data_IF_535948665690
#
_entry.id   IF_535948665690
#
_cell.length_a   1.000
_cell.length_b   1.000
_cell.length_c   1.000
_cell.angle_alpha   90.00
_cell.angle_beta   90.00
_cell.angle_gamma   90.00
#
_symmetry.space_group_name_H-M   'P 1'
#
loop_
_entity.id
_entity.type
_entity.pdbx_description
1 polymer ?
#
# COMPACT_ATOMS: atom_id res chain seq x y z
N UNK A 1 36.16 8.74 -24.01
CA UNK A 1 35.41 9.66 -23.81
C UNK A 1 33.63 9.31 -23.61
N UNK A 2 33.20 8.93 -21.99
CA UNK A 2 33.49 9.73 -20.72
C UNK A 2 32.21 11.19 -20.84
N UNK A 3 30.69 10.77 -21.43
CA UNK A 3 29.94 11.61 -21.24
C UNK A 3 29.01 11.16 -20.31
N UNK A 4 28.94 10.98 -18.75
CA UNK A 4 27.98 10.80 -18.35
C UNK A 4 27.11 11.71 -18.16
N UNK A 5 26.09 11.90 -19.00
CA UNK A 5 24.93 12.62 -18.89
C UNK A 5 24.49 12.53 -17.20
N UNK A 6 25.17 13.71 -16.60
CA UNK A 6 24.37 13.46 -15.37
C UNK A 6 23.01 14.25 -15.09
N UNK A 7 22.09 13.80 -15.61
CA UNK A 7 20.84 13.44 -16.00
C UNK A 7 19.74 12.87 -14.73
N UNK A 8 18.73 14.26 -14.52
CA UNK A 8 17.63 13.84 -13.68
C UNK A 8 17.41 12.49 -14.02
N UNK A 9 17.33 11.39 -12.82
CA UNK A 9 16.18 9.87 -13.46
C UNK A 9 15.14 9.71 -12.19
N UNK A 10 13.96 9.26 -13.06
CA UNK A 10 12.67 9.31 -12.98
C UNK A 10 11.68 8.49 -13.90
N UNK A 11 11.09 7.81 -13.02
CA UNK A 11 10.35 6.52 -13.32
C UNK A 11 9.39 5.89 -12.14
N UNK A 12 9.12 4.90 -12.62
CA UNK A 12 8.04 4.19 -12.04
C UNK A 12 8.47 2.95 -11.35
N UNK A 13 7.93 2.76 -9.86
CA UNK A 13 8.82 1.17 -9.49
C UNK A 13 7.51 0.99 -8.52
N UNK A 14 7.34 -0.09 -9.48
CA UNK A 14 5.82 -1.01 -8.68
C UNK A 14 6.70 -2.04 -6.81
N UNK A 15 5.78 -2.21 -5.87
CA UNK A 15 6.59 -3.35 -5.30
C UNK A 15 4.82 -4.38 -5.15
N UNK A 16 5.69 -5.20 -5.65
CA UNK A 16 5.19 -6.84 -5.56
C UNK A 16 5.17 -7.58 -4.49
N UNK A 17 4.79 -8.36 -3.85
CA UNK A 17 4.75 -9.73 -3.27
C UNK A 17 3.46 -10.60 -2.63
N UNK A 18 3.77 -11.32 -1.71
CA UNK A 18 2.47 -11.91 -0.92
C UNK A 18 1.51 -10.90 0.06
N UNK A 19 1.01 -11.04 0.33
CA UNK A 19 0.04 -10.66 1.15
C UNK A 19 1.13 -10.32 2.55
N UNK A 20 0.82 -8.84 3.07
CA UNK A 20 2.05 -8.93 4.30
C UNK A 20 3.32 -9.41 4.55
N UNK A 21 4.20 -8.89 2.84
CA UNK A 21 5.90 -8.52 3.16
C UNK A 21 6.06 -7.38 3.18
N UNK A 22 4.70 -6.47 3.91
CA UNK A 22 5.81 -4.69 4.56
C UNK A 22 5.85 -4.05 3.12
N UNK A 23 5.42 -4.33 2.00
CA UNK A 23 5.18 -3.66 0.67
C UNK A 23 5.00 -1.68 1.58
N UNK A 24 3.63 -1.73 1.44
CA UNK A 24 2.89 -0.68 2.44
C UNK A 24 4.12 0.08 3.47
N UNK A 25 4.53 -0.68 4.33
CA UNK A 25 5.14 -0.26 5.00
C UNK A 25 6.38 0.85 4.88
N UNK A 26 7.07 -0.43 3.45
CA UNK A 26 8.36 0.07 2.90
C UNK A 26 7.84 1.46 2.05
N UNK A 27 6.66 1.53 1.59
CA UNK A 27 6.61 2.50 0.57
C UNK A 27 6.62 3.65 1.57
N UNK A 28 5.70 3.55 2.99
CA UNK A 28 6.32 4.88 3.51
C UNK A 28 7.46 5.39 4.26
N UNK A 29 8.08 4.14 4.44
CA UNK A 29 9.54 4.28 4.37
C UNK A 29 10.39 4.99 3.86
N UNK A 30 10.02 4.61 2.64
CA UNK A 30 10.70 5.43 1.56
C UNK A 30 10.46 7.13 1.45
N UNK A 31 8.94 7.07 1.41
CA UNK A 31 8.81 8.49 1.05
C UNK A 31 9.00 9.51 2.29
N UNK A 32 9.15 8.58 3.61
CA UNK A 32 9.41 9.34 4.84
C UNK A 32 7.83 10.17 4.86
N UNK A 33 6.83 9.25 4.73
CA UNK A 33 5.66 9.55 5.26
C UNK A 33 4.71 8.80 4.75
N UNK A 34 3.32 8.93 5.71
CA UNK A 34 2.21 8.24 5.83
C UNK A 34 1.31 8.46 5.04
N UNK A 35 1.91 7.60 3.10
CA UNK A 35 0.91 7.76 2.14
C UNK A 35 0.20 6.60 1.65
N UNK A 36 0.67 5.35 2.34
CA UNK A 36 0.23 3.98 2.41
C UNK A 36 -0.52 3.06 3.32
N UNK A 37 -1.91 2.63 3.52
CA UNK A 37 -2.19 2.32 4.88
C UNK A 37 -1.27 0.91 4.77
N UNK A 38 -1.07 0.36 6.63
CA UNK A 38 -1.15 -0.59 6.85
C UNK A 38 -1.99 -1.33 7.66
N UNK A 39 -2.12 -3.03 7.69
CA UNK A 39 -2.04 -4.02 8.32
C UNK A 39 -1.67 -5.53 8.33
N UNK A 40 -1.75 -6.21 9.08
CA UNK A 40 -1.30 -7.55 8.98
C UNK A 40 -2.21 -8.37 8.58
N UNK A 41 -3.70 -7.73 8.10
CA UNK A 41 -4.55 -8.22 7.42
C UNK A 41 -4.18 -8.59 6.12
N UNK A 42 -4.68 -9.45 5.25
CA UNK A 42 -4.19 -10.12 4.17
C UNK A 42 -5.14 -9.11 3.30
N UNK A 43 -4.76 -8.66 1.85
CA UNK A 43 -5.53 -7.36 1.19
C UNK A 43 -5.77 -6.01 1.97
N UNK A 44 -4.69 -5.72 2.42
CA UNK A 44 -4.77 -4.26 2.97
C UNK A 44 -4.79 -2.93 1.84
N UNK A 45 -4.10 -3.10 0.97
CA UNK A 45 -4.11 -2.32 -0.14
C UNK A 45 -4.86 -2.59 -0.83
N UNK A 46 -6.01 -1.74 -1.48
CA UNK A 46 -7.10 -1.79 -2.24
C UNK A 46 -6.98 -0.97 -3.40
N UNK A 47 -6.28 -0.27 -3.77
CA UNK A 47 -6.28 0.87 -4.60
C UNK A 47 -5.08 0.64 -5.38
N UNK A 48 -4.22 1.60 -6.09
CA UNK A 48 -2.79 1.87 -6.37
C UNK A 48 -2.82 2.77 -5.87
N UNK A 49 -2.08 3.01 -4.98
CA UNK A 49 -1.38 4.20 -4.48
C UNK A 49 -0.02 4.65 -4.79
N UNK A 50 0.68 5.98 -5.34
CA UNK A 50 1.98 6.48 -5.52
C UNK A 50 2.14 7.59 -4.36
N UNK A 51 3.36 6.67 -3.96
CA UNK A 51 4.11 7.60 -3.24
C UNK A 51 5.41 8.05 -4.06
N UNK A 52 5.68 9.54 -3.70
CA UNK A 52 6.34 9.81 -4.26
C UNK A 52 7.76 10.52 -3.40
N UNK A 53 9.13 9.89 -3.96
CA UNK A 53 10.76 10.21 -3.53
C UNK A 53 11.01 10.66 -4.34
N UNK A 54 11.23 12.08 -3.89
CA UNK A 54 11.97 13.45 -4.75
C UNK A 54 13.07 13.75 -4.09
N UNK A 55 14.50 13.80 -5.01
CA UNK A 55 15.87 14.03 -4.23
C UNK A 55 15.84 15.45 -5.68
N UNK A 56 17.13 15.49 -5.71
CA UNK A 56 17.71 16.67 -6.63
C UNK A 56 18.41 15.91 -7.96
N UNK A 57 18.53 15.08 -8.02
CA UNK A 57 19.20 14.21 -8.95
C UNK A 57 18.08 12.91 -9.78
N UNK A 58 17.37 12.68 -8.81
CA UNK A 58 15.89 11.69 -9.32
C UNK A 58 14.04 11.78 -8.67
N UNK A 59 13.77 11.20 -9.24
CA UNK A 59 12.16 11.41 -8.23
C UNK A 59 11.68 9.63 -8.90
N UNK A 60 11.49 8.81 -7.83
CA UNK A 60 10.81 7.85 -8.12
C UNK A 60 9.28 8.03 -7.74
N UNK A 61 8.38 7.21 -8.68
CA UNK A 61 7.34 7.04 -8.48
C UNK A 61 6.66 5.72 -7.99
N UNK A 62 6.67 5.79 -6.30
CA UNK A 62 5.94 4.08 -6.12
C UNK A 62 5.14 3.65 -5.80
N UNK A 63 4.85 2.81 -7.04
CA UNK A 63 3.43 2.14 -7.17
C UNK A 63 2.97 1.25 -6.15
N UNK A 64 2.29 1.19 -4.63
CA UNK A 64 1.79 0.25 -4.03
C UNK A 64 0.36 -0.28 -4.38
N UNK A 65 0.70 -1.75 -4.36
CA UNK A 65 0.01 -2.27 -5.63
C UNK A 65 -0.94 -3.43 -4.38
N UNK A 66 -2.32 -3.76 -4.50
CA UNK A 66 -2.78 -4.91 -3.99
C UNK A 66 -1.50 -6.70 -3.74
N UNK A 67 -1.70 -7.00 -2.67
CA UNK A 67 -1.36 -8.25 -2.62
C UNK A 67 -1.33 -9.18 -3.75
N UNK A 68 -0.64 -9.92 -4.16
CA UNK A 68 -1.25 -11.08 -5.35
C UNK A 68 -1.21 -12.21 -4.59
N UNK A 69 -2.85 -12.93 -5.14
CA UNK A 69 -3.32 -14.06 -4.37
C UNK A 69 -4.02 -14.95 -5.42
N UNK A 70 -4.94 -15.81 -5.05
CA UNK A 70 -5.89 -16.64 -6.03
C UNK A 70 -7.25 -16.15 -5.83
N UNK A 71 -7.60 -15.27 -6.82
CA UNK A 71 -8.74 -14.90 -6.55
C UNK A 71 -10.23 -15.56 -6.02
N UNK A 72 -11.00 -15.17 -5.31
CA UNK A 72 -12.52 -15.97 -5.11
C UNK A 72 -12.94 -14.88 -4.99
N UNK A 73 -13.42 -13.86 -5.10
CA UNK A 73 -14.69 -12.55 -5.14
C UNK A 73 -13.98 -11.79 -6.99
N UNK A 74 -14.88 -10.92 -7.43
CA UNK A 74 -15.03 -10.27 -8.42
C UNK A 74 -13.80 -9.41 -8.49
N UNK A 75 -14.38 -8.30 -6.57
CA UNK A 75 -12.70 -7.91 -6.03
C UNK A 75 -11.73 -8.60 -6.54
N UNK A 76 -11.22 -9.25 -5.91
CA UNK A 76 -9.93 -10.35 -5.74
C UNK A 76 -9.12 -10.21 -7.58
N UNK A 77 -10.28 -10.56 -7.98
CA UNK A 77 -9.95 -10.54 -9.72
C UNK A 77 -9.62 -9.22 -10.39
N UNK A 78 -10.31 -7.84 -10.42
CA UNK A 78 -10.00 -6.42 -10.10
C UNK A 78 -8.89 -6.11 -10.20
N UNK A 79 -8.49 -6.87 -8.45
CA UNK A 79 -7.17 -6.20 -8.04
C UNK A 79 -6.18 -6.77 -8.67
N UNK A 80 -6.23 -8.22 -8.59
CA UNK A 80 -5.15 -8.85 -9.88
C UNK A 80 -5.11 -8.62 -11.27
N UNK A 81 -5.80 -7.76 -11.69
CA UNK A 81 -6.06 -7.37 -12.93
C UNK A 81 -5.38 -5.92 -13.01
N UNK A 82 -5.26 -4.85 -11.84
CA UNK A 82 -4.48 -4.10 -11.90
C UNK A 82 -3.23 -3.98 -11.36
N UNK A 83 -2.88 -4.99 -10.90
CA UNK A 83 -1.51 -5.60 -10.26
C UNK A 83 -0.96 -5.57 -11.88
N UNK A 84 -1.54 -6.19 -12.92
CA UNK A 84 -0.83 -6.44 -13.95
C UNK A 84 -0.92 -5.98 -14.82
N UNK A 85 -2.11 -4.59 -14.96
CA UNK A 85 -1.82 -3.51 -15.98
C UNK A 85 -0.38 -2.72 -15.48
N UNK A 86 -0.26 -2.50 -14.13
CA UNK A 86 0.75 -1.65 -13.32
C UNK A 86 2.11 -2.51 -13.60
N UNK A 87 2.58 -4.03 -13.93
CA UNK A 87 3.73 -4.44 -14.03
C UNK A 87 4.12 -4.42 -15.40
N UNK A 88 2.83 -3.88 -16.83
CA UNK A 88 3.33 -3.27 -17.85
C UNK A 88 3.85 -1.96 -18.02
N UNK A 89 3.61 -1.31 -17.15
CA UNK A 89 3.77 0.10 -17.18
C UNK A 89 5.16 0.32 -15.98
N UNK A 90 5.33 0.08 -15.23
CA UNK A 90 6.71 0.43 -14.83
C UNK A 90 7.68 -0.14 -14.88
N UNK A 91 9.07 0.95 -14.93
CA UNK A 91 10.40 1.16 -15.36
C UNK A 91 11.06 -0.08 -14.52
N UNK A 92 10.87 -0.42 -13.16
CA UNK A 92 11.26 -1.18 -12.08
C UNK A 92 10.66 -2.03 -11.29
N UNK A 93 10.40 -3.04 -11.05
CA UNK A 93 9.74 -4.13 -10.13
C UNK A 93 10.56 -4.22 -9.12
N UNK A 94 10.05 -4.01 -7.54
CA UNK A 94 10.22 -4.77 -6.29
C UNK A 94 10.03 -5.65 -5.82
N UNK A 95 10.15 -7.20 -5.95
CA UNK A 95 9.86 -8.29 -5.41
C UNK A 95 10.36 -8.17 -3.96
N UNK A 96 9.34 -7.49 -2.89
CA UNK A 96 9.49 -7.86 -1.69
C UNK A 96 9.43 -9.59 -0.94
N UNK A 97 10.38 -10.03 -0.55
CA UNK A 97 10.18 -11.39 0.20
C UNK A 97 10.51 -11.04 1.58
N UNK A 98 9.93 -11.49 2.48
CA UNK A 98 10.25 -11.02 3.80
C UNK A 98 11.44 -11.85 4.55
N UNK A 99 12.15 -11.76 5.55
CA UNK A 99 13.03 -12.02 6.00
C UNK A 99 13.00 -12.93 7.29
N UNK A 100 11.27 -13.02 7.72
CA UNK A 100 10.72 -13.93 9.03
C UNK A 100 10.40 -15.07 8.26
N UNK A 101 9.84 -15.39 7.21
CA UNK A 101 9.55 -16.81 6.42
C UNK A 101 10.02 -17.14 5.33
N UNK A 102 9.91 -18.58 5.41
CA UNK A 102 10.64 -19.41 3.77
C UNK A 102 9.98 -18.97 3.00
N UNK A 103 10.99 -19.21 1.95
CA UNK A 103 10.42 -19.06 0.27
C UNK A 103 9.38 -19.56 -0.39
N UNK A 104 8.28 -19.73 -0.27
CA UNK A 104 6.96 -20.45 -0.62
C UNK A 104 6.44 -20.62 -1.92
N UNK A 105 5.37 -21.80 -2.49
CA UNK A 105 5.25 -21.50 -3.67
C UNK A 105 4.69 -19.83 -4.22
N UNK A 106 3.89 -19.21 -3.37
CA UNK A 106 3.37 -17.92 -3.48
C UNK A 106 4.26 -17.26 -3.98
N UNK A 107 5.66 -17.13 -3.71
CA UNK A 107 6.79 -15.95 -3.86
C UNK A 107 7.17 -16.69 -5.00
N UNK A 108 7.50 -18.08 -5.87
CA UNK A 108 7.61 -18.77 -6.88
C UNK A 108 6.55 -18.07 -7.98
N UNK A 109 5.17 -18.31 -7.80
CA UNK A 109 4.30 -18.41 -8.72
C UNK A 109 4.36 -16.38 -8.83
N UNK A 110 4.33 -15.44 -8.06
CA UNK A 110 4.16 -14.20 -8.30
C UNK A 110 5.92 -13.98 -9.03
N UNK A 111 7.02 -14.47 -9.24
CA UNK A 111 7.95 -14.23 -10.09
C UNK A 111 7.27 -15.22 -11.72
N UNK A 112 7.20 -15.85 -11.35
CA UNK A 112 6.31 -16.77 -13.11
C UNK A 112 5.44 -15.64 -13.54
N UNK A 113 4.80 -14.84 -12.78
CA UNK A 113 3.36 -14.06 -13.55
C UNK A 113 4.21 -12.76 -13.92
N UNK A 114 5.24 -11.94 -13.00
CA UNK A 114 6.38 -11.07 -12.82
C UNK A 114 7.11 -11.20 -14.80
N UNK A 115 7.81 -12.60 -14.99
CA UNK A 115 8.38 -12.69 -16.27
C UNK A 115 7.30 -12.81 -17.39
N UNK A 116 6.17 -13.91 -16.65
CA UNK A 116 5.01 -14.06 -17.90
C UNK A 116 4.53 -12.72 -18.68
N UNK A 117 4.38 -11.35 -17.26
CA UNK A 117 4.07 -10.22 -18.06
C UNK A 117 4.89 -9.22 -18.31
N UNK A 118 6.09 -8.91 -18.10
CA UNK A 118 6.75 -7.53 -17.60
C UNK A 118 8.40 -8.83 -18.20
N UNK A 119 8.62 -9.39 -18.96
CA UNK A 119 10.02 -9.97 -19.22
C UNK A 119 11.27 -9.67 -19.23
N UNK A 120 11.15 -7.94 -19.75
CA UNK A 120 12.43 -7.37 -19.89
C UNK A 120 12.57 -5.94 -18.40
N UNK A 121 11.70 -5.98 -17.37
CA UNK A 121 11.43 -5.08 -16.76
C UNK A 121 12.40 -5.54 -15.50
N UNK A 122 13.50 -4.38 -15.16
CA UNK A 122 14.00 -4.80 -14.15
C UNK A 122 13.78 -5.31 -13.13
N UNK A 123 14.01 -6.36 -12.34
CA UNK A 123 13.34 -7.02 -11.44
C UNK A 123 14.42 -6.64 -9.90
N UNK A 124 14.26 -6.13 -8.66
CA UNK A 124 15.03 -5.93 -7.90
C UNK A 124 14.65 -6.63 -6.62
N UNK A 125 15.03 -8.19 -5.69
CA UNK A 125 14.35 -8.10 -4.72
C UNK A 125 14.77 -7.77 -3.60
N UNK A 126 13.54 -7.31 -3.01
CA UNK A 126 13.58 -6.57 -1.63
C UNK A 126 13.18 -7.72 -0.06
N UNK A 127 14.48 -7.76 -0.01
CA UNK A 127 14.61 -9.00 1.50
C UNK A 127 14.01 -7.84 2.75
N UNK A 128 12.56 -7.83 3.13
CA UNK A 128 12.15 -7.07 4.13
C UNK A 128 12.35 -7.47 5.46
N UNK A 129 11.80 -6.72 6.24
CA UNK A 129 11.97 -7.50 7.90
C UNK A 129 12.86 -8.29 8.36
N UNK A 130 13.91 -7.64 8.03
CA UNK A 130 15.31 -8.33 8.21
C UNK A 130 15.43 -7.77 9.97
N UNK A 131 15.09 -6.93 10.63
CA UNK A 131 14.99 -6.62 12.04
C UNK A 131 13.96 -8.29 12.38
N UNK A 132 13.39 -8.55 11.86
CA UNK A 132 12.72 -9.54 12.58
C UNK A 132 13.76 -10.97 12.88
N UNK A 133 14.47 -11.37 12.16
CA UNK A 133 15.44 -12.23 11.70
C UNK A 133 16.92 -12.13 12.65
N UNK A 134 17.06 -13.07 12.57
CA UNK A 134 18.80 -13.23 12.91
C UNK A 134 20.11 -13.12 12.25
N UNK A 135 21.04 -12.62 12.53
CA UNK A 135 22.32 -12.57 11.07
C UNK A 135 22.14 -13.81 10.32
N UNK A 136 22.21 -14.74 10.98
CA UNK A 136 22.43 -16.10 9.87
C UNK A 136 21.09 -16.38 9.12
N UNK A 137 19.88 -15.96 9.73
CA UNK A 137 18.71 -16.46 9.12
C UNK A 137 18.66 -15.30 7.45
N UNK A 138 19.08 -13.91 7.90
CA UNK A 138 18.83 -12.91 6.81
C UNK A 138 19.95 -13.44 5.96
N UNK A 139 21.35 -13.99 6.21
CA UNK A 139 22.14 -14.75 5.60
C UNK A 139 21.68 -16.08 4.27
N UNK A 140 20.72 -17.12 5.51
CA UNK A 140 20.46 -18.13 4.54
C UNK A 140 19.42 -17.66 3.46
N UNK A 141 18.29 -16.68 4.08
CA UNK A 141 17.27 -15.98 3.03
C UNK A 141 18.22 -15.31 1.95
N UNK A 142 19.05 -14.33 2.36
CA UNK A 142 19.73 -13.84 0.95
C UNK A 142 20.40 -14.72 -0.01
N UNK A 143 21.05 -15.49 0.45
CA UNK A 143 21.30 -17.19 -0.67
C UNK A 143 20.12 -17.69 -1.26
N UNK A 144 19.00 -18.20 -0.73
CA UNK A 144 17.71 -18.97 -1.20
C UNK A 144 17.12 -17.87 -2.43
N UNK A 145 16.99 -16.38 -1.61
CA UNK A 145 16.54 -15.50 -2.99
C UNK A 145 17.47 -15.47 -3.86
N UNK A 146 18.92 -15.21 -3.70
CA UNK A 146 20.11 -15.47 -4.96
C UNK A 146 19.94 -16.52 -6.27
N UNK A 147 19.60 -17.90 -5.35
CA UNK A 147 18.97 -18.79 -6.08
C UNK A 147 17.74 -18.67 -7.05
N UNK A 148 16.89 -17.99 -6.41
CA UNK A 148 15.41 -17.91 -6.95
C UNK A 148 15.27 -17.11 -8.05
N UNK A 149 15.69 -15.94 -7.71
CA UNK A 149 16.43 -14.45 -9.08
C UNK A 149 17.70 -14.30 -9.18
N UNK A 150 18.47 -14.81 -9.85
CA UNK A 150 19.72 -14.98 -9.64
C UNK A 150 20.40 -13.56 -10.59
N UNK A 151 19.26 -12.95 -11.26
CA UNK A 151 19.06 -12.00 -12.65
C UNK A 151 19.33 -10.66 -11.53
N UNK A 152 18.37 -10.67 -10.09
CA UNK A 152 17.98 -9.39 -9.39
C UNK A 152 18.72 -9.12 -9.21
N UNK A 153 19.09 -7.49 -8.95
CA UNK A 153 19.48 -7.29 -7.62
C UNK A 153 18.73 -7.25 -6.20
N UNK A 154 19.53 -7.59 -4.82
CA UNK A 154 19.06 -7.93 -3.57
C UNK A 154 19.66 -7.12 -2.51
N UNK A 155 18.59 -6.28 -2.02
CA UNK A 155 18.95 -5.76 -0.73
C UNK A 155 17.64 -5.81 -0.18
N UNK A 156 18.56 -6.23 1.17
CA UNK A 156 18.20 -6.63 2.44
C UNK A 156 18.01 -4.93 3.35
N UNK A 157 16.15 -4.84 3.75
CA UNK A 157 15.67 -3.93 4.63
C UNK A 157 15.09 -4.13 5.69
N UNK A 158 15.09 -3.25 6.59
CA UNK A 158 14.14 -2.75 7.16
C UNK A 158 13.46 -1.73 7.37
N UNK A 159 12.14 -1.27 7.08
CA UNK A 159 11.32 -0.17 7.09
C UNK A 159 10.96 0.36 8.33
N UNK A 160 10.86 -0.82 9.56
CA UNK A 160 10.99 -0.49 10.95
C UNK A 160 12.16 0.80 11.52
N UNK A 161 12.86 -0.04 11.18
CA UNK A 161 14.18 0.06 12.11
C UNK A 161 14.91 1.58 10.97
N UNK A 162 14.67 1.39 9.96
CA UNK A 162 15.09 2.06 8.34
C UNK A 162 16.39 1.63 7.96
N UNK A 163 17.61 0.42 8.34
CA UNK A 163 18.19 -0.35 8.02
C UNK A 163 18.08 -0.45 6.38
N UNK A 164 19.07 0.15 5.51
CA UNK A 164 19.39 -0.43 4.35
C UNK A 164 17.75 0.51 3.35
N UNK A 165 17.44 1.32 3.90
CA UNK A 165 16.67 2.01 3.12
C UNK A 165 16.92 3.03 2.21
N UNK A 166 17.71 3.97 3.04
CA UNK A 166 18.84 4.73 1.90
C UNK A 166 19.09 3.88 0.64
N UNK A 167 19.88 3.05 0.57
CA UNK A 167 20.58 2.09 -0.32
C UNK A 167 19.71 1.54 -1.23
N UNK A 168 18.18 1.22 -0.39
CA UNK A 168 17.27 0.62 -1.97
C UNK A 168 17.35 1.41 -2.46
N UNK A 169 16.63 3.15 -2.05
CA UNK A 169 16.55 4.39 -3.21
C UNK A 169 17.50 4.64 -4.07
N UNK A 170 18.78 4.55 -3.25
CA UNK A 170 19.92 4.54 -4.64
C UNK A 170 20.07 3.77 -5.89
N UNK A 171 19.81 2.25 -5.51
CA UNK A 171 19.39 1.18 -6.13
C UNK A 171 18.13 0.89 -7.40
N UNK A 172 17.31 1.50 -6.62
CA UNK A 172 16.19 1.75 -7.52
C UNK A 172 16.42 2.91 -8.23
N UNK A 173 16.65 4.31 -7.66
CA UNK A 173 17.32 5.23 -8.73
C UNK A 173 18.21 4.90 -10.15
N UNK A 174 19.19 4.46 -9.25
CA UNK A 174 20.33 3.85 -10.10
C UNK A 174 19.74 2.90 -11.85
N UNK A 175 18.68 2.44 -11.16
CA UNK A 175 17.49 1.88 -12.27
C UNK A 175 16.96 2.26 -13.01
N UNK A 176 16.63 3.68 -12.92
CA UNK A 176 15.49 4.53 -13.78
C UNK A 176 15.99 4.93 -15.07
N UNK A 177 15.32 5.21 -15.86
CA UNK A 177 15.69 5.94 -16.94
C UNK A 177 15.98 7.36 -16.70
N UNK A 178 16.39 7.88 -17.34
CA UNK A 178 16.88 9.82 -17.59
C UNK A 178 15.52 10.32 -17.85
N UNK A 179 14.76 11.28 -17.30
CA UNK A 179 13.57 11.85 -17.65
C UNK A 179 13.60 13.23 -16.37
N UNK A 180 11.94 13.88 -16.77
CA UNK A 180 11.73 14.71 -16.08
C UNK A 180 11.12 14.52 -14.97
N UNK A 181 11.34 15.59 -13.92
CA UNK A 181 10.06 15.03 -13.08
C UNK A 181 8.74 14.53 -13.36
N UNK A 182 8.25 14.04 -13.03
CA UNK A 182 6.68 13.73 -13.51
C UNK A 182 5.63 15.01 -12.06
N UNK A 183 5.89 15.11 -10.76
CA UNK A 183 5.73 15.67 -9.88
C UNK A 183 6.47 16.71 -9.45
N UNK A 184 6.68 18.32 -10.38
CA UNK A 184 7.38 19.03 -9.78
C UNK A 184 7.53 19.95 -8.49
N UNK A 185 5.95 19.37 -7.76
CA UNK A 185 5.94 20.65 -6.67
C UNK A 185 5.89 20.31 -5.53
N UNK A 186 6.54 18.75 -5.37
CA UNK A 186 7.18 18.31 -3.98
C UNK A 186 5.96 17.71 -3.45
N UNK A 187 4.88 17.42 -4.11
CA UNK A 187 3.58 16.22 -3.53
C UNK A 187 4.69 15.10 -2.99
N UNK A 188 3.54 14.58 -2.27
CA UNK A 188 4.51 13.31 -1.46
C UNK A 188 3.46 12.15 -1.87
N UNK A 189 2.05 12.33 -2.26
CA UNK A 189 1.30 11.40 -3.12
C UNK A 189 0.21 11.99 -3.98
N UNK A 190 0.12 11.44 -5.33
CA UNK A 190 -0.96 11.84 -5.94
C UNK A 190 -2.52 11.55 -5.71
N UNK A 191 -2.52 11.45 -4.72
CA UNK A 191 -4.16 10.53 -4.02
C UNK A 191 -4.70 11.68 -3.66
N UNK A 192 -5.97 11.56 -3.89
CA UNK A 192 -7.54 12.90 -3.25
C UNK A 192 -7.40 12.65 -1.62
N UNK A 193 -7.62 13.68 -1.18
CA UNK A 193 -7.37 13.35 0.59
C UNK A 193 -8.67 12.74 0.89
N UNK A 194 -9.56 12.38 0.29
CA UNK A 194 -10.84 11.85 0.83
C UNK A 194 -10.22 10.43 0.38
N UNK A 195 -9.24 10.14 -0.38
CA UNK A 195 -9.22 8.48 -0.41
C UNK A 195 -8.36 8.13 0.65
N UNK A 196 -7.53 8.92 0.99
CA UNK A 196 -6.22 8.72 1.93
C UNK A 196 -6.90 9.02 3.58
N UNK A 197 -8.39 9.49 3.70
CA UNK A 197 -9.06 9.58 4.81
C UNK A 197 -10.11 8.48 4.85
N UNK A 198 -10.55 8.38 3.42
CA UNK A 198 -11.13 6.43 3.74
C UNK A 198 -10.20 5.67 4.07
N UNK A 199 -9.28 5.26 4.12
CA UNK A 199 -8.21 4.55 3.67
C UNK A 199 -7.58 4.83 5.32
N UNK A 200 -7.76 5.61 5.83
CA UNK A 200 -7.14 5.83 7.61
C UNK A 200 -8.45 4.99 7.92
N UNK A 201 -9.48 5.50 8.09
CA UNK A 201 -10.40 5.28 8.89
C UNK A 201 -11.22 3.35 8.51
N UNK A 202 -10.71 2.53 6.98
CA UNK A 202 -10.91 1.72 6.99
C UNK A 202 -9.44 0.64 8.18
N UNK A 203 -8.54 1.28 7.91
CA UNK A 203 -7.01 0.71 8.36
C UNK A 203 -7.82 0.68 9.34
N UNK A 204 -7.76 1.97 10.33
CA UNK A 204 -8.48 1.89 12.44
C UNK A 204 -9.59 0.65 12.33
N UNK A 205 -10.54 0.79 11.40
CA UNK A 205 -11.39 -0.47 11.40
C UNK A 205 -11.00 -2.30 11.42
N UNK A 206 -10.07 -2.11 10.35
CA UNK A 206 -9.36 -3.49 10.07
C UNK A 206 -8.75 -3.83 11.71
N UNK A 207 -8.03 -2.66 12.78
CA UNK A 207 -7.00 -3.23 13.60
C UNK A 207 -7.80 -3.78 14.59
N UNK A 208 -7.33 -5.11 15.15
CA UNK A 208 -7.73 -5.85 16.07
C UNK A 208 -8.93 -6.26 15.69
N UNK A 209 -9.62 -6.48 14.16
CA UNK A 209 -10.66 -7.35 13.91
C UNK A 209 -10.17 -8.93 13.09
N UNK A 210 -10.66 -9.94 13.56
CA UNK A 210 -10.46 -11.39 13.13
C UNK A 210 -11.52 -11.71 12.09
N UNK A 211 -11.35 -13.03 11.68
CA UNK A 211 -12.17 -13.81 10.65
C UNK A 211 -12.67 -13.26 9.60
N UNK A 212 -13.83 -13.12 9.09
CA UNK A 212 -14.40 -12.71 7.29
C UNK A 212 -14.88 -10.87 7.38
N UNK A 213 -14.42 -10.40 8.32
CA UNK A 213 -14.70 -8.80 8.37
C UNK A 213 -13.69 -8.59 7.54
N UNK A 214 -12.57 -8.46 7.81
CA UNK A 214 -11.26 -7.57 6.77
C UNK A 214 -11.37 -7.70 5.24
N UNK A 215 -12.01 -8.41 4.65
CA UNK A 215 -12.44 -8.89 3.58
C UNK A 215 -14.05 -8.33 2.86
N UNK A 216 -14.38 -7.82 3.74
CA UNK A 216 -16.11 -7.54 3.51
C UNK A 216 -16.35 -5.90 4.31
N UNK A 217 -15.12 -5.34 4.25
CA UNK A 217 -15.40 -4.07 5.24
C UNK A 217 -15.01 -3.32 3.41
N UNK A 218 -15.11 -2.13 3.60
CA UNK A 218 -14.94 -0.42 2.67
C UNK A 218 -15.54 0.47 3.45
N UNK A 219 -14.52 1.52 2.76
CA UNK A 219 -15.32 3.01 3.57
C UNK A 219 -15.31 4.21 2.06
N UNK A 220 -16.34 4.90 2.61
CA UNK A 220 -16.59 5.67 1.49
C UNK A 220 -16.82 7.16 2.55
N UNK A 221 -16.21 8.34 2.01
CA UNK A 221 -16.49 9.65 2.36
C UNK A 221 -17.55 10.22 1.43
N UNK A 222 -18.30 10.40 2.70
CA UNK A 222 -20.01 11.51 2.00
C UNK A 222 -19.77 12.44 1.73
N UNK A 223 -19.04 13.38 2.74
CA UNK A 223 -19.37 15.03 2.58
C UNK A 223 -17.96 15.25 3.17
N UNK A 224 -17.10 16.26 3.28
CA UNK A 224 -16.08 17.09 3.85
C UNK A 224 -16.10 18.23 3.74
N UNK A 225 -16.78 18.84 4.69
CA UNK A 225 -17.25 20.38 5.01
C UNK A 225 -16.15 21.33 5.94
N UNK A 226 -15.72 22.63 5.71
CA UNK A 226 -15.47 23.64 6.61
C UNK A 226 -17.06 23.59 7.66
N UNK A 227 -16.97 23.56 9.32
CA UNK A 227 -18.10 23.54 9.90
C UNK A 227 -18.31 24.86 9.89
N UNK A 228 -19.78 25.25 9.70
CA UNK A 228 -20.52 26.60 9.61
C UNK A 228 -20.20 27.41 10.78
N UNK A 229 -20.17 26.64 12.15
CA UNK A 229 -20.21 27.82 13.02
C UNK A 229 -18.67 28.15 13.58
N UNK A 230 -17.58 27.23 13.00
CA UNK A 230 -16.22 27.21 13.63
C UNK A 230 -15.28 26.91 12.71
N UNK A 231 -14.60 27.90 12.06
CA UNK A 231 -13.15 27.84 11.28
C UNK A 231 -12.09 27.21 11.26
N UNK A 232 -11.56 26.70 12.73
CA UNK A 232 -10.86 25.47 12.89
C UNK A 232 -11.39 24.42 12.56
N UNK A 233 -12.25 23.98 12.49
CA UNK A 233 -12.63 22.55 12.13
C UNK A 233 -13.46 22.36 11.06
N UNK A 234 -13.22 20.97 10.64
CA UNK A 234 -13.77 20.41 9.54
C UNK A 234 -14.60 19.30 10.06
N UNK A 235 -15.74 18.83 8.78
CA UNK A 235 -17.03 17.92 9.37
C UNK A 235 -16.22 17.04 8.34
N UNK A 236 -16.15 15.38 8.32
CA UNK A 236 -16.32 14.71 8.06
C UNK A 236 -16.73 13.49 7.99
N UNK A 237 -17.96 13.08 7.14
CA UNK A 237 -18.52 12.41 7.34
C UNK A 237 -18.59 10.76 6.40
N UNK A 238 -18.56 9.51 6.79
CA UNK A 238 -18.33 8.54 6.57
C UNK A 238 -19.02 7.37 6.48
N UNK A 239 -19.19 6.40 6.12
CA UNK A 239 -19.44 5.29 5.98
C UNK A 239 -18.97 4.04 5.72
N UNK A 240 -19.29 3.40 6.77
CA UNK A 240 -18.33 1.92 6.64
C UNK A 240 -19.64 1.16 6.47
N UNK A 241 -19.05 0.18 5.08
CA UNK A 241 -19.53 -0.69 4.50
C UNK A 241 -19.59 -2.28 4.87
N UNK A 242 -20.35 -2.90 4.97
CA UNK A 242 -20.58 -4.40 5.64
C UNK A 242 -21.08 -5.23 5.00
N UNK A 243 -20.84 -7.13 4.85
CA UNK A 243 -22.08 -7.16 3.44
C UNK A 243 -22.69 -7.99 4.86
N UNK A 244 -22.95 -8.39 5.74
CA UNK A 244 -23.75 -8.59 7.08
C UNK A 244 -23.66 -7.61 8.29
N UNK A 245 -25.38 -7.92 8.63
CA UNK A 245 -25.66 -7.42 10.38
C UNK A 245 -24.86 -8.15 11.04
N UNK A 246 -24.17 -9.22 11.42
CA UNK A 246 -23.27 -10.11 12.19
C UNK A 246 -21.92 -9.04 11.86
N UNK A 247 -21.52 -8.78 10.47
CA UNK A 247 -20.23 -7.81 10.65
C UNK A 247 -20.45 -6.21 11.03
N UNK A 248 -21.73 -5.88 11.08
CA UNK A 248 -21.95 -4.70 11.20
C UNK A 248 -21.79 -4.67 13.09
N UNK A 249 -22.41 -5.69 13.58
CA UNK A 249 -22.08 -5.58 14.97
C UNK A 249 -20.69 -5.64 15.58
N UNK A 250 -20.01 -6.58 14.57
CA UNK A 250 -18.54 -6.65 15.34
C UNK A 250 -17.79 -4.94 15.08
N UNK A 251 -17.91 -4.65 14.09
CA UNK A 251 -17.76 -2.76 13.69
C UNK A 251 -18.05 -1.91 14.55
N UNK A 252 -19.26 -2.18 15.27
CA UNK A 252 -19.83 -1.38 16.29
C UNK A 252 -19.22 -1.44 17.86
N UNK A 253 -19.41 -2.62 18.09
CA UNK A 253 -19.15 -3.59 19.38
C UNK A 253 -19.95 -3.26 20.12
N UNK A 254 -19.68 -3.30 21.12
CA UNK A 254 -20.91 -3.49 22.33
C UNK A 254 -21.09 -1.68 22.68
N UNK A 255 -22.49 -1.18 22.97
CA UNK A 255 -22.17 0.41 23.22
C UNK A 255 -21.94 1.28 22.42
N UNK A 256 -21.50 1.08 21.25
CA UNK A 256 -20.69 1.91 19.95
C UNK A 256 -19.38 1.55 20.64
N UNK A 257 -18.80 0.87 21.52
CA UNK A 257 -17.28 1.07 21.89
C UNK A 257 -15.96 0.78 20.74
N UNK A 258 -16.57 -0.24 20.09
CA UNK A 258 -15.81 -0.41 19.10
C UNK A 258 -15.41 1.00 17.80
N UNK A 259 -16.50 1.03 17.59
CA UNK A 259 -16.66 2.21 16.57
C UNK A 259 -16.05 3.60 16.98
N UNK A 260 -15.97 4.22 18.41
CA UNK A 260 -15.57 5.10 18.71
C UNK A 260 -14.14 5.32 18.88
N UNK A 261 -13.27 3.57 19.31
CA UNK A 261 -12.10 3.51 18.77
C UNK A 261 -11.59 3.65 17.65
N UNK A 262 -12.17 3.12 16.78
CA UNK A 262 -12.04 3.32 14.67
C UNK A 262 -11.70 5.09 14.81
N UNK A 263 -12.96 5.34 15.57
CA UNK A 263 -13.11 7.11 15.07
C UNK A 263 -11.83 8.04 15.58
N UNK A 264 -11.73 7.75 16.79
CA UNK A 264 -10.93 7.97 17.59
C UNK A 264 -9.12 7.91 17.03
N UNK A 265 -9.03 7.13 16.63
CA UNK A 265 -7.54 6.52 16.10
C UNK A 265 -7.55 7.01 14.41
N UNK A 266 -8.51 7.07 13.32
CA UNK A 266 -8.57 7.81 12.44
C UNK A 266 -8.87 9.35 12.24
N UNK A 267 -9.60 9.95 13.47
CA UNK A 267 -9.41 11.51 13.43
C UNK A 267 -7.79 12.18 13.57
N UNK A 268 -7.28 11.10 14.45
CA UNK A 268 -5.87 11.53 14.82
C UNK A 268 -5.03 11.47 13.83
N UNK A 269 -5.35 10.84 12.45
CA UNK A 269 -4.63 10.48 11.10
C UNK A 269 -5.10 11.75 10.33
N UNK A 270 -6.23 12.03 10.66
CA UNK A 270 -6.85 12.76 9.07
C UNK A 270 -6.50 13.97 9.84
N UNK A 271 -6.39 14.63 11.25
CA UNK A 271 -6.22 16.17 11.40
C UNK A 271 -4.71 15.74 11.06
N UNK A 272 -3.69 15.22 11.11
CA UNK A 272 -2.36 15.15 10.25
C UNK A 272 -2.44 15.51 9.17
N UNK A 273 -3.00 15.05 8.90
CA UNK A 273 -3.66 15.10 7.12
C UNK A 273 -3.52 16.00 6.44
N UNK A 274 -5.14 16.71 7.37
CA UNK A 274 -5.50 18.24 7.09
C UNK A 274 -4.70 19.53 7.57
N UNK A 275 -4.04 19.10 8.73
CA UNK A 275 -3.18 20.11 9.41
C UNK A 275 -4.34 21.37 10.34
N UNK A 276 -5.73 20.52 10.60
CA UNK A 276 -6.97 21.13 11.33
C UNK A 276 -7.87 19.89 12.27
N UNK A 277 -8.04 20.42 12.71
CA UNK A 277 -9.76 20.08 13.63
C UNK A 277 -10.46 18.88 12.86
N UNK A 278 -10.39 18.02 13.35
CA UNK A 278 -11.94 16.82 12.42
C UNK A 278 -12.85 16.53 13.60
N UNK A 279 -14.39 16.87 13.14
CA UNK A 279 -15.38 16.26 13.47
C UNK A 279 -15.45 15.15 12.76
N UNK A 280 -15.53 13.83 12.54
CA UNK A 280 -15.70 12.64 12.08
C UNK A 280 -17.00 12.03 12.42
N UNK A 281 -17.92 11.97 11.83
CA UNK A 281 -19.01 11.17 12.05
C UNK A 281 -19.21 9.57 11.00
N UNK A 282 -18.74 8.65 12.26
CA UNK A 282 -18.60 7.18 11.26
C UNK A 282 -20.53 6.20 11.22
N UNK A 283 -20.63 6.43 10.09
CA UNK A 283 -21.98 5.40 10.10
C UNK A 283 -21.58 3.86 9.54
N UNK A 284 -22.84 2.57 10.11
CA UNK A 284 -22.23 1.41 9.70
C UNK A 284 -23.45 1.05 8.82
N UNK A 285 -23.86 0.45 7.54
CA UNK A 285 -24.23 0.52 6.39
C UNK A 285 -24.28 -0.89 6.00
N UNK A 286 -25.02 -1.82 5.82
CA UNK A 286 -25.16 -3.35 5.15
C UNK A 286 -25.28 -3.51 3.73
N UNK A 287 -24.35 -3.25 2.95
CA UNK A 287 -24.68 -3.84 1.03
C UNK A 287 -23.90 -5.18 1.35
N UNK A 288 -25.35 -5.79 0.51
CA UNK A 288 -24.91 -7.37 0.81
C UNK A 288 -24.52 -7.87 -0.07
N UNK A 289 -23.30 -8.83 -0.22
CA UNK A 289 -22.68 -9.47 -1.05
C UNK A 289 -21.44 -8.34 -1.99
N UNK A 290 -21.47 -7.08 -1.77
CA UNK A 290 -20.78 -6.19 -2.62
C UNK A 290 -19.74 -6.75 -3.00
N UNK A 291 -19.19 -7.08 -2.48
CA UNK A 291 -17.53 -8.13 -3.49
C UNK A 291 -17.93 -8.92 -4.58
N UNK A 292 -19.10 -9.02 -5.07
CA UNK A 292 -19.42 -9.86 -6.31
C UNK A 292 -20.34 -9.13 -7.04
N UNK A 293 -21.25 -8.17 -6.81
CA UNK A 293 -21.88 -6.94 -7.73
C UNK A 293 -21.31 -5.85 -8.13
N UNK A 294 -20.74 -5.89 -9.62
CA UNK A 294 -19.98 -5.01 -10.05
C UNK A 294 -20.60 -3.95 -9.86
N UNK A 295 -22.09 -3.12 -9.71
CA UNK A 295 -22.31 -2.23 -10.00
C UNK A 295 -22.13 -1.38 -8.02
N UNK A 296 -22.02 -2.70 -7.51
CA UNK A 296 -21.76 -1.65 -5.66
C UNK A 296 -19.73 -1.78 -6.12
N UNK A 297 -19.50 -2.26 -6.90
CA UNK A 297 -17.89 -2.07 -6.39
C UNK A 297 -17.80 -0.79 -6.94
N UNK A 298 -18.44 -0.17 -8.38
CA UNK A 298 -18.35 0.68 -8.86
C UNK A 298 -18.39 2.33 -7.91
N UNK A 299 -19.70 1.61 -7.17
CA UNK A 299 -20.39 2.82 -6.23
C UNK A 299 -18.59 2.56 -5.14
N UNK A 300 -18.60 1.94 -4.65
CA UNK A 300 -17.69 2.00 -3.54
C UNK A 300 -16.21 2.25 -3.58
N UNK A 301 -16.16 2.66 -5.39
CA UNK A 301 -14.22 3.33 -5.86
C UNK A 301 -13.54 1.91 -6.16
N UNK A 302 -14.20 0.74 -6.41
CA UNK A 302 -13.53 -0.62 -6.77
C UNK A 302 -13.87 -0.89 -8.67
#
# INVERSE_FOLDING_TARGET
MTGSDSGFHSGFVCFVGRPNTGKSTLTNALVGAKVAITSNRPQTTRHTIRGIVHRDDFQIILVDTPGLHRPRTLLGKRLNELVKDTYSQVDVIGLCIPADEPIGPGDRWIIEQIRAVAPRTKLVVVVTKIDKGTRDHVAAQLVAVGELAPEAEIVPVSAVSGEQVDVLIDVLAAALPVGPAFYPDGELTDEPEETLMAEFIREAALEGVRDELPHSLAVVIEEVRPRDDREDLIDVYAILYVERDSQKGIVIGRGGARLREVGTAARTQIEKLLGTKVFLDLRVKVAKNWQRDPKQLGRLGF
#
